data_IF_537777957295
#
_entry.id   IF_537777957295
#
_cell.length_a   1.000
_cell.length_b   1.000
_cell.length_c   1.000
_cell.angle_alpha   90.00
_cell.angle_beta   90.00
_cell.angle_gamma   90.00
#
_symmetry.space_group_name_H-M   'P 1'
#
loop_
_entity.id
_entity.type
_entity.pdbx_description
1 polymer ?
#
# COMPACT_ATOMS: atom_id res chain seq x y z
N UNK A 1 -4.15 5.76 17.97
CA UNK A 1 -2.79 6.26 17.85
C UNK A 1 -1.65 5.01 17.49
N UNK A 2 -2.07 3.88 18.36
CA UNK A 2 -1.10 3.45 17.37
C UNK A 2 -0.88 2.26 16.28
N UNK A 3 -1.86 1.97 15.69
CA UNK A 3 -2.73 1.49 14.47
C UNK A 3 -1.86 2.31 13.47
N UNK A 4 -1.98 3.84 13.55
CA UNK A 4 -1.51 4.58 12.71
C UNK A 4 0.35 4.40 12.69
N UNK A 5 0.75 4.63 13.85
CA UNK A 5 2.35 4.29 14.43
C UNK A 5 2.93 3.26 13.41
N UNK A 6 2.13 2.28 14.01
CA UNK A 6 3.15 0.28 13.18
C UNK A 6 2.74 0.55 11.78
N UNK A 7 1.27 1.18 11.41
CA UNK A 7 1.78 1.52 9.53
C UNK A 7 3.10 2.54 9.30
N UNK A 8 3.07 3.27 9.72
CA UNK A 8 4.21 4.40 9.29
C UNK A 8 5.67 3.53 9.77
N UNK A 9 5.85 2.78 10.58
CA UNK A 9 6.77 1.86 11.00
C UNK A 9 7.08 1.25 10.01
N UNK A 10 6.09 0.42 9.24
CA UNK A 10 5.72 -0.81 8.55
C UNK A 10 6.61 0.22 7.04
N UNK A 11 6.05 1.21 6.90
CA UNK A 11 6.25 1.90 5.19
C UNK A 11 7.87 2.37 5.71
N UNK A 12 8.14 2.84 6.79
CA UNK A 12 9.71 3.07 7.17
C UNK A 12 10.80 1.69 6.41
N UNK A 13 10.20 0.84 7.28
CA UNK A 13 11.23 -0.77 6.98
C UNK A 13 10.99 -0.88 5.65
N UNK A 14 10.20 -1.08 5.11
CA UNK A 14 10.67 -1.19 3.68
C UNK A 14 11.04 0.05 2.51
N UNK A 15 10.95 1.30 2.80
CA UNK A 15 11.80 2.34 2.36
C UNK A 15 12.93 1.94 2.40
N UNK A 16 13.20 2.07 4.00
CA UNK A 16 15.13 2.00 4.12
C UNK A 16 15.34 0.36 3.49
N UNK A 17 14.42 -0.43 3.51
CA UNK A 17 15.07 -1.71 2.65
C UNK A 17 15.36 -1.49 1.48
N UNK A 18 14.63 -0.87 0.84
CA UNK A 18 14.52 -0.99 -0.43
C UNK A 18 15.52 0.32 -0.99
N UNK A 19 16.19 1.40 -0.24
CA UNK A 19 16.87 2.34 0.13
C UNK A 19 18.31 1.49 -0.15
N UNK A 20 18.47 0.76 1.16
CA UNK A 20 19.55 0.33 2.02
C UNK A 20 20.32 -0.88 0.96
N UNK A 21 19.27 -1.50 -0.32
CA UNK A 21 19.57 -2.90 -0.60
C UNK A 21 20.30 -2.28 -1.69
N UNK A 22 21.72 -2.62 -1.81
CA UNK A 22 23.09 -2.02 -2.63
C UNK A 22 23.05 -2.43 -3.94
N UNK A 23 22.63 -3.66 -3.62
CA UNK A 23 22.23 -4.48 -5.35
C UNK A 23 21.56 -4.46 -6.07
N UNK A 24 20.42 -3.94 -5.98
CA UNK A 24 19.56 -3.55 -6.64
C UNK A 24 19.72 -2.18 -7.54
N UNK A 25 19.37 -2.44 -8.82
CA UNK A 25 19.40 -1.33 -10.28
C UNK A 25 18.33 -0.68 -9.73
N UNK A 26 18.65 0.93 -10.22
CA UNK A 26 17.72 2.24 -9.82
C UNK A 26 16.77 1.97 -10.64
N UNK A 27 16.61 1.62 -11.63
CA UNK A 27 15.20 1.47 -12.39
C UNK A 27 14.22 0.75 -11.20
N UNK A 28 14.78 -0.36 -10.93
CA UNK A 28 14.10 -1.78 -9.84
C UNK A 28 14.13 -0.76 -9.08
N UNK A 29 14.82 0.13 -8.03
CA UNK A 29 14.24 0.88 -6.97
C UNK A 29 13.36 2.24 -7.17
N UNK A 30 13.65 2.55 -8.40
CA UNK A 30 12.68 3.53 -8.89
C UNK A 30 11.12 2.84 -8.95
N UNK A 31 10.67 1.78 -9.12
CA UNK A 31 9.34 0.75 -9.45
C UNK A 31 9.29 0.51 -8.25
N UNK A 32 9.58 0.31 -7.59
CA UNK A 32 9.46 -0.24 -6.00
C UNK A 32 8.61 0.86 -4.93
N UNK A 33 9.64 2.23 -5.49
CA UNK A 33 9.16 3.61 -4.74
C UNK A 33 8.06 3.86 -5.09
N UNK A 34 7.64 4.32 -6.18
CA UNK A 34 6.73 4.67 -6.95
C UNK A 34 5.75 3.83 -6.62
N UNK A 35 5.74 2.44 -6.63
CA UNK A 35 4.04 1.03 -5.96
C UNK A 35 3.98 1.10 -4.60
N UNK A 36 5.29 1.80 -3.90
CA UNK A 36 4.65 1.96 -2.20
C UNK A 36 3.98 3.12 -2.46
N UNK A 37 4.18 4.22 -3.24
CA UNK A 37 3.70 5.50 -3.19
C UNK A 37 1.90 5.15 -3.70
N UNK A 38 1.81 4.13 -4.56
CA UNK A 38 0.57 3.58 -5.05
C UNK A 38 -0.14 2.81 -3.90
N UNK A 39 0.80 2.09 -3.45
CA UNK A 39 -0.06 1.37 -1.86
C UNK A 39 -0.57 2.23 -0.88
N UNK A 40 0.23 2.93 -0.63
CA UNK A 40 -0.09 4.18 0.25
C UNK A 40 -1.38 5.28 -0.31
N UNK A 41 -1.48 5.34 -1.31
CA UNK A 41 -2.55 5.94 -1.78
C UNK A 41 -3.69 5.34 -1.74
N UNK A 42 -3.76 4.02 -2.51
CA UNK A 42 -4.96 3.21 -2.67
C UNK A 42 -5.08 2.68 -1.44
N UNK A 43 -4.16 2.50 -0.29
CA UNK A 43 -4.72 2.67 1.08
C UNK A 43 -5.96 3.38 2.25
N UNK A 44 -5.95 4.59 1.46
CA UNK A 44 -6.69 4.98 2.16
C UNK A 44 -8.48 5.36 1.35
N UNK A 45 -8.39 4.66 -0.08
CA UNK A 45 -9.67 4.85 -0.54
C UNK A 45 -10.44 4.19 0.26
N UNK A 46 -11.97 4.52 0.01
CA UNK A 46 -12.68 3.70 1.08
C UNK A 46 -13.41 3.10 -0.55
N UNK A 47 -13.63 1.59 0.34
CA UNK A 47 -13.77 0.20 -0.89
C UNK A 47 -15.39 0.31 -0.83
N UNK A 48 -16.64 0.63 0.15
CA UNK A 48 -17.62 0.82 0.46
C UNK A 48 -18.25 2.29 0.16
N UNK A 49 -18.98 2.02 -1.34
CA UNK A 49 -20.18 2.85 -1.56
C UNK A 49 -21.34 2.32 -0.99
N UNK A 50 -22.43 3.24 -0.43
CA UNK A 50 -24.06 2.66 0.51
C UNK A 50 -23.40 2.15 1.97
N UNK A 51 -23.84 2.97 2.53
CA UNK A 51 -24.50 3.08 3.71
C UNK A 51 -25.43 1.91 4.50
N UNK A 52 -24.70 0.30 4.72
CA UNK A 52 -25.62 -0.54 5.88
C UNK A 52 -24.43 -1.03 6.29
N UNK A 53 -23.17 -0.76 6.59
CA UNK A 53 -22.21 -1.10 7.70
C UNK A 53 -22.04 -0.49 8.89
N UNK A 54 -21.76 -0.84 10.13
CA UNK A 54 -21.83 0.29 11.13
C UNK A 54 -19.74 0.83 10.77
N UNK A 55 -19.35 0.02 10.05
CA UNK A 55 -17.92 0.39 9.69
C UNK A 55 -17.67 0.68 8.34
N UNK A 56 -16.59 2.07 8.26
CA UNK A 56 -15.70 2.16 6.77
C UNK A 56 -14.49 1.26 6.58
N UNK A 57 -14.34 0.64 5.01
CA UNK A 57 -13.44 -0.12 5.15
C UNK A 57 -12.58 0.82 4.14
N UNK A 58 -11.48 0.38 3.86
CA UNK A 58 -10.52 1.25 2.80
C UNK A 58 -9.56 0.36 2.68
N UNK A 59 -8.70 0.73 1.23
CA UNK A 59 -7.47 -0.07 0.72
C UNK A 59 -8.21 -0.50 -0.44
N UNK A 60 -8.01 -0.53 -1.59
CA UNK A 60 -8.37 -1.34 -3.28
C UNK A 60 -6.83 -1.36 -3.56
N UNK A 61 -7.03 -2.59 -4.03
CA UNK A 61 -7.77 -3.54 -4.14
C UNK A 61 -8.12 -4.32 -2.62
N UNK A 62 -7.05 -4.96 -2.29
CA UNK A 62 -7.12 -5.50 -0.72
C UNK A 62 -7.25 -4.60 0.07
N UNK A 63 -8.77 -4.73 1.18
CA UNK A 63 -8.67 -4.13 2.28
C UNK A 63 -7.13 -3.66 3.32
N UNK A 64 -7.29 -2.47 3.40
CA UNK A 64 -5.95 -2.31 4.45
C UNK A 64 -6.73 -1.84 5.93
N UNK A 65 -7.64 -0.92 5.92
CA UNK A 65 -7.81 -0.65 6.74
C UNK A 65 -9.75 -0.84 7.45
N UNK A 66 -9.61 -1.15 8.18
CA UNK A 66 -11.21 -0.57 8.91
C UNK A 66 -11.24 0.53 9.93
N UNK A 67 -12.06 1.57 9.86
CA UNK A 67 -12.74 2.11 10.69
C UNK A 67 -13.60 1.84 11.46
N UNK A 68 -14.13 1.71 12.65
CA UNK A 68 -14.92 1.50 13.58
C UNK A 68 -15.57 2.81 14.29
N UNK A 69 -15.20 3.76 14.18
CA UNK A 69 -16.16 5.08 14.70
C UNK A 69 -14.92 5.54 15.83
N UNK A 70 -15.04 6.46 16.41
CA UNK A 70 -15.09 7.38 17.41
C UNK A 70 -13.28 7.24 17.64
N UNK A 71 -12.40 7.47 16.73
CA UNK A 71 -11.08 7.40 16.21
C UNK A 71 -10.20 6.24 16.22
N UNK A 72 -11.42 5.07 16.07
CA UNK A 72 -10.51 3.60 16.49
C UNK A 72 -10.40 2.90 15.01
N UNK A 73 -9.33 2.60 14.51
CA UNK A 73 -8.88 2.01 13.55
C UNK A 73 -8.40 0.66 13.73
N UNK A 74 -8.40 -0.25 12.39
CA UNK A 74 -7.70 -1.48 12.29
C UNK A 74 -6.85 -1.59 11.43
N UNK A 75 -5.66 -1.90 10.96
CA UNK A 75 -4.69 -2.13 9.88
C UNK A 75 -4.72 -3.56 9.87
N UNK A 76 -4.71 -3.93 8.32
CA UNK A 76 -4.19 -5.14 7.90
C UNK A 76 -3.01 -5.06 7.22
N UNK A 77 -2.07 -5.76 7.37
CA UNK A 77 -0.49 -5.24 6.73
C UNK A 77 -0.79 -6.26 5.80
N UNK A 78 -0.96 -7.51 5.79
CA UNK A 78 -1.49 -8.10 4.74
C UNK A 78 -1.71 -7.69 3.95
N UNK A 79 -2.80 -7.01 3.46
CA UNK A 79 -3.56 -6.35 2.56
C UNK A 79 -2.76 -5.11 2.01
N UNK A 80 -2.06 -4.58 2.60
CA UNK A 80 -1.14 -3.39 2.50
C UNK A 80 0.02 -4.19 1.79
N UNK A 81 1.06 -5.33 2.10
CA UNK A 81 1.97 -6.16 1.70
C UNK A 81 1.38 -6.39 -0.24
N UNK A 82 0.53 -7.23 0.20
CA UNK A 82 -0.33 -7.67 -1.36
C UNK A 82 -0.74 -6.35 -2.16
N UNK A 83 -1.19 -5.47 -1.37
CA UNK A 83 -1.07 -4.47 -2.80
C UNK A 83 -0.39 -3.48 -3.30
N UNK A 84 0.83 -3.32 -2.90
CA UNK A 84 2.38 -3.00 -2.74
C UNK A 84 3.20 -3.57 -3.91
N UNK A 85 3.16 -5.11 -3.76
CA UNK A 85 3.27 -5.97 -4.73
C UNK A 85 2.39 -6.32 -6.15
N UNK A 86 1.44 -6.30 -6.12
CA UNK A 86 0.47 -6.12 -6.84
C UNK A 86 1.17 -5.12 -7.89
N UNK A 87 0.67 -3.25 -7.14
CA UNK A 87 1.17 -2.48 -8.35
C UNK A 87 2.74 -2.50 -8.43
N UNK A 88 3.08 -2.76 -8.27
CA UNK A 88 4.98 -3.16 -8.59
C UNK A 88 4.50 -4.06 -9.83
N UNK A 89 3.84 -5.47 -9.41
CA UNK A 89 3.83 -6.10 -10.57
C UNK A 89 2.77 -5.33 -11.96
N UNK A 90 1.76 -4.95 -11.91
CA UNK A 90 1.19 -3.88 -12.84
C UNK A 90 2.06 -2.71 -13.39
N UNK A 91 2.73 -2.15 -12.55
CA UNK A 91 3.64 -1.34 -13.06
C UNK A 91 4.76 -2.23 -13.94
N UNK A 92 5.35 -3.15 -13.43
CA UNK A 92 5.88 -3.40 -14.31
C UNK A 92 5.70 -4.04 -15.72
N UNK A 93 5.00 -4.34 -15.55
CA UNK A 93 3.80 -4.86 -16.96
C UNK A 93 3.66 -3.76 -17.83
N UNK A 94 2.96 -2.96 -17.42
CA UNK A 94 2.98 -1.67 -18.07
C UNK A 94 3.99 -0.63 -19.01
N UNK A 95 5.50 -1.09 -18.17
CA UNK A 95 6.53 -0.70 -18.30
C UNK A 95 7.25 -1.63 -19.57
N UNK A 96 6.92 -2.98 -19.30
CA UNK A 96 7.18 -3.69 -20.51
C UNK A 96 6.67 -3.71 -21.49
N UNK A 97 5.17 -3.31 -21.55
CA UNK A 97 4.15 -3.25 -22.84
C UNK A 97 4.64 -1.88 -23.12
N UNK A 98 4.85 -0.71 -22.89
CA UNK A 98 5.40 0.47 -23.26
C UNK A 98 6.33 0.60 -24.44
N UNK A 99 7.26 -1.24 -23.66
CA UNK A 99 8.10 -0.99 -24.59
C UNK A 99 8.77 -1.72 -25.49
N UNK A 100 7.54 -2.34 -26.11
CA UNK A 100 7.15 -3.41 -27.40
C UNK A 100 6.24 -2.53 -28.20
#
# INVERSE_FOLDING_TARGET
>A
MGVVLFFLGLILVITVHVITHRIMDLNKKKLYVISLIFAIICSFIPTTGENKSDFLYFGIPVETFVYYGGWEFSFHPLGFFFNFILFYWMLKLLLKLRKT
#
